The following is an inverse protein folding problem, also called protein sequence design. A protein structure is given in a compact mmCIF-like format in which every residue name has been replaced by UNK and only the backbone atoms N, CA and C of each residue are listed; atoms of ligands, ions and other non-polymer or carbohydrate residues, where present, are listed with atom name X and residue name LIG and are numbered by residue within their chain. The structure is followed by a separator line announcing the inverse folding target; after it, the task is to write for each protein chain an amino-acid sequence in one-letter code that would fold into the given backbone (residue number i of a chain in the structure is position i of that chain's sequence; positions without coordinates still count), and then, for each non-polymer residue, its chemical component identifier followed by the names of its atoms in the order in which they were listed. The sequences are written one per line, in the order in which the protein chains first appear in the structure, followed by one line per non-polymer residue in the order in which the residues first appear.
data_IF_547951856053
#
_entry.id   IF_547951856053
#
_cell.length_a   1.000
_cell.length_b   1.000
_cell.length_c   1.000
_cell.angle_alpha   90.00
_cell.angle_beta   90.00
_cell.angle_gamma   90.00
#
_symmetry.space_group_name_H-M   'P 1'
#
loop_
_entity.id
_entity.type
_entity.pdbx_description
1 polymer ?
#
# COMPACT_ATOMS: atom_id res chain seq x y z
N UNK A 1 22.85 -30.12 -18.16
CA UNK A 1 22.63 -29.76 -17.50
C UNK A 1 21.62 -30.62 -16.77
N UNK A 2 21.57 -31.27 -15.47
CA UNK A 2 20.87 -31.82 -15.19
C UNK A 2 19.32 -32.01 -14.39
N UNK A 3 18.77 -30.84 -14.36
CA UNK A 3 17.67 -30.79 -14.28
C UNK A 3 16.63 -31.39 -14.62
N UNK A 4 16.65 -31.85 -15.78
CA UNK A 4 15.52 -33.09 -15.94
C UNK A 4 15.36 -33.92 -14.83
N UNK A 5 16.94 -34.53 -14.62
CA UNK A 5 16.63 -35.71 -13.68
C UNK A 5 16.30 -35.45 -12.39
N UNK A 6 16.48 -34.13 -12.35
CA UNK A 6 16.65 -33.62 -10.86
C UNK A 6 15.08 -33.09 -10.25
N UNK A 7 14.24 -32.38 -11.38
CA UNK A 7 13.09 -31.40 -11.32
C UNK A 7 12.16 -31.98 -11.85
N UNK A 8 12.20 -32.98 -12.80
CA UNK A 8 10.92 -32.89 -13.65
C UNK A 8 10.50 -34.36 -12.91
N UNK A 9 11.32 -34.97 -11.80
CA UNK A 9 10.29 -35.92 -10.85
C UNK A 9 9.52 -35.25 -10.00
N UNK A 10 9.59 -34.16 -9.65
CA UNK A 10 8.71 -33.53 -8.53
C UNK A 10 7.80 -33.18 -8.94
N UNK A 11 6.83 -33.55 -7.65
CA UNK A 11 5.35 -33.02 -7.69
C UNK A 11 5.10 -31.66 -8.52
N UNK A 12 4.00 -31.19 -8.97
CA UNK A 12 4.11 -30.23 -10.07
C UNK A 12 3.67 -28.80 -8.29
N UNK A 13 3.50 -29.55 -7.47
CA UNK A 13 3.02 -28.12 -6.57
C UNK A 13 4.66 -27.02 -5.64
N UNK A 14 5.39 -28.15 -6.44
CA UNK A 14 7.06 -27.76 -5.95
C UNK A 14 7.77 -26.76 -7.33
N UNK A 15 6.81 -27.06 -8.12
CA UNK A 15 7.44 -25.46 -9.43
C UNK A 15 7.10 -24.34 -8.89
N UNK A 16 7.53 -23.40 -8.67
CA UNK A 16 8.18 -21.93 -7.70
C UNK A 16 7.14 -21.42 -9.14
N UNK A 17 5.81 -21.06 -8.69
CA UNK A 17 5.18 -20.29 -9.51
C UNK A 17 3.58 -20.67 -9.77
N UNK A 18 3.81 -22.26 -8.81
CA UNK A 18 2.52 -23.13 -9.11
C UNK A 18 1.98 -23.40 -7.79
N UNK A 19 0.96 -23.09 -6.83
CA UNK A 19 0.60 -22.34 -5.72
C UNK A 19 -0.75 -23.32 -5.65
N UNK A 20 -0.91 -23.77 -4.18
CA UNK A 20 -1.97 -24.49 -3.40
C UNK A 20 -3.77 -24.13 -4.39
N UNK A 21 -4.03 -23.09 -5.17
CA UNK A 21 -5.17 -22.96 -6.02
C UNK A 21 -4.48 -23.78 -7.64
N UNK A 22 -3.80 -23.68 -8.02
CA UNK A 22 -3.05 -24.22 -9.32
C UNK A 22 -2.89 -25.18 -9.19
N UNK A 23 -1.99 -26.20 -7.97
CA UNK A 23 -1.72 -27.80 -8.50
C UNK A 23 -2.59 -28.42 -8.29
N UNK A 24 -3.97 -28.42 -7.66
CA UNK A 24 -5.25 -29.14 -8.11
C UNK A 24 -5.88 -29.29 -9.44
N UNK A 25 -5.95 -28.06 -9.98
CA UNK A 25 -6.67 -28.06 -11.33
C UNK A 25 -5.32 -28.64 -12.48
N UNK A 26 -4.34 -28.53 -12.10
CA UNK A 26 -3.18 -29.07 -12.79
C UNK A 26 -3.09 -30.62 -12.81
N UNK A 27 -3.17 -31.34 -11.65
CA UNK A 27 -3.35 -32.73 -11.23
C UNK A 27 -5.10 -33.71 -12.15
N UNK A 28 -5.85 -32.65 -12.18
CA UNK A 28 -7.20 -33.08 -12.59
C UNK A 28 -7.07 -33.28 -14.07
N UNK A 29 -6.09 -32.56 -14.71
CA UNK A 29 -5.53 -32.65 -16.22
C UNK A 29 -4.65 -33.83 -16.18
N UNK A 30 -4.61 -34.82 -15.31
CA UNK A 30 -3.29 -35.84 -15.18
C UNK A 30 -1.53 -34.87 -15.56
N UNK A 31 -1.55 -33.55 -15.19
CA UNK A 31 -0.17 -32.86 -15.16
C UNK A 31 0.17 -32.92 -13.44
N UNK A 32 0.76 -34.47 -12.76
CA UNK A 32 1.16 -34.49 -11.67
C UNK A 32 2.59 -34.07 -11.33
N UNK A 33 3.50 -33.93 -12.42
CA UNK A 33 5.23 -33.71 -11.96
C UNK A 33 5.61 -32.54 -13.12
N UNK A 34 6.14 -31.68 -12.30
CA UNK A 34 7.17 -30.56 -13.48
C UNK A 34 7.65 -31.05 -14.89
N UNK A 35 7.76 -32.20 -15.36
CA UNK A 35 8.29 -32.88 -16.22
C UNK A 35 6.86 -32.94 -17.05
N UNK A 36 5.85 -33.04 -16.70
CA UNK A 36 4.36 -33.07 -17.39
C UNK A 36 4.09 -31.69 -17.63
N UNK A 37 4.34 -30.76 -16.85
CA UNK A 37 4.48 -29.68 -17.51
C UNK A 37 5.23 -29.20 -18.88
N UNK A 38 6.53 -29.66 -18.72
CA UNK A 38 7.90 -29.58 -19.89
C UNK A 38 7.00 -30.17 -20.88
N UNK A 39 6.45 -31.09 -21.17
CA UNK A 39 5.87 -31.99 -22.18
C UNK A 39 4.41 -31.64 -22.40
N UNK A 40 3.73 -31.09 -21.99
CA UNK A 40 2.64 -31.47 -22.01
C UNK A 40 2.43 -30.27 -23.46
N UNK A 41 1.57 -31.37 -23.99
CA UNK A 41 1.55 -30.78 -25.63
C UNK A 41 0.51 -29.79 -25.87
N UNK A 42 -0.97 -29.73 -25.06
CA UNK A 42 -1.91 -28.67 -26.00
C UNK A 42 -1.53 -27.24 -24.54
N UNK A 43 -0.70 -26.31 -25.39
CA UNK A 43 -0.55 -25.16 -24.57
C UNK A 43 -1.39 -24.26 -24.31
N UNK A 44 -2.54 -24.35 -25.23
CA UNK A 44 -3.94 -23.85 -24.79
C UNK A 44 -5.03 -23.47 -23.75
N UNK A 45 -4.51 -25.20 -23.35
CA UNK A 45 -5.03 -25.87 -22.37
C UNK A 45 -4.66 -25.40 -21.37
N UNK A 46 -2.95 -25.74 -20.66
CA UNK A 46 -2.55 -25.00 -20.04
C UNK A 46 -2.46 -23.97 -19.57
N UNK A 47 -2.84 -22.71 -20.55
CA UNK A 47 -2.97 -21.48 -20.79
C UNK A 47 -4.17 -21.24 -19.90
N UNK A 48 -5.30 -21.70 -20.62
CA UNK A 48 -6.77 -21.60 -19.30
C UNK A 48 -6.93 -21.81 -17.88
N UNK A 49 -5.68 -22.49 -17.70
CA UNK A 49 -5.60 -23.08 -16.28
C UNK A 49 -4.45 -22.21 -15.52
N UNK A 50 -3.44 -21.95 -16.04
CA UNK A 50 -2.52 -20.94 -15.01
C UNK A 50 -2.47 -19.51 -15.62
N UNK A 51 -3.48 -19.27 -16.45
CA UNK A 51 -3.43 -18.04 -17.21
C UNK A 51 -2.42 -16.82 -18.09
N UNK A 52 -2.09 -16.06 -18.24
CA UNK A 52 -0.73 -15.43 -18.59
C UNK A 52 0.60 -16.01 -18.18
N UNK A 53 0.96 -16.92 -16.98
CA UNK A 53 2.09 -16.89 -16.65
C UNK A 53 2.18 -18.57 -17.33
N UNK A 54 1.61 -19.16 -18.17
CA UNK A 54 1.85 -20.50 -18.82
C UNK A 54 2.81 -20.63 -19.63
N UNK A 55 3.00 -19.62 -20.29
CA UNK A 55 4.28 -19.70 -21.48
C UNK A 55 5.81 -19.74 -20.11
N UNK A 56 6.02 -18.87 -19.45
CA UNK A 56 6.74 -18.65 -18.04
C UNK A 56 7.05 -20.03 -17.55
N UNK A 57 5.69 -20.13 -16.94
CA UNK A 57 5.86 -21.73 -16.57
C UNK A 57 6.39 -22.87 -17.41
N UNK A 58 5.98 -22.96 -18.42
CA UNK A 58 6.37 -24.13 -19.66
C UNK A 58 7.85 -23.98 -19.94
N UNK A 59 8.11 -22.60 -20.15
CA UNK A 59 9.64 -22.22 -20.26
C UNK A 59 10.81 -22.61 -19.09
N UNK A 60 10.33 -22.85 -18.03
CA UNK A 60 11.11 -23.17 -16.77
C UNK A 60 11.04 -24.24 -16.98
N UNK A 61 9.84 -24.96 -16.87
CA UNK A 61 9.85 -26.23 -16.45
C UNK A 61 11.11 -26.86 -17.42
N UNK A 62 11.14 -26.35 -18.83
CA UNK A 62 12.38 -26.72 -19.91
C UNK A 62 13.86 -26.37 -19.18
N UNK A 63 14.01 -25.44 -18.16
CA UNK A 63 14.99 -24.70 -17.92
C UNK A 63 15.60 -23.78 -18.73
N UNK A 64 14.50 -23.10 -19.42
CA UNK A 64 14.81 -21.69 -20.13
C UNK A 64 13.90 -20.92 -19.61
N UNK A 65 15.06 -19.82 -18.51
CA UNK A 65 14.64 -18.33 -18.10
C UNK A 65 15.48 -17.63 -19.38
N UNK A 66 15.05 -17.00 -20.20
CA UNK A 66 15.71 -15.43 -20.73
C UNK A 66 15.40 -13.95 -20.03
N UNK A 67 15.30 -13.79 -18.96
CA UNK A 67 14.97 -12.91 -17.76
C UNK A 67 16.16 -12.36 -17.33
N UNK A 68 16.38 -10.82 -17.82
CA UNK A 68 17.34 -10.26 -17.37
C UNK A 68 17.54 -9.69 -15.85
N UNK A 69 18.99 -10.19 -15.19
CA UNK A 69 18.75 -9.01 -14.00
C UNK A 69 18.46 -7.38 -14.08
N UNK A 70 17.13 -7.22 -13.29
CA UNK A 70 16.68 -5.75 -13.59
C UNK A 70 17.48 -5.22 -12.54
N UNK A 71 18.30 -3.72 -13.11
CA UNK A 71 19.25 -3.47 -12.13
C UNK A 71 18.52 -2.06 -12.17
N UNK A 72 17.59 -1.62 -12.94
CA UNK A 72 16.74 -0.18 -12.41
C UNK A 72 16.33 -0.41 -11.62
N UNK A 73 16.32 0.88 -10.58
CA UNK A 73 14.94 1.06 -9.73
C UNK A 73 13.88 1.35 -10.02
N UNK A 74 13.03 -0.05 -9.87
CA UNK A 74 11.47 0.27 -10.00
C UNK A 74 10.93 1.65 -9.20
N UNK A 75 10.08 2.22 -10.41
CA UNK A 75 8.95 3.27 -9.25
C UNK A 75 8.51 2.45 -8.43
N UNK A 76 9.09 3.22 -7.60
CA UNK A 76 7.52 3.18 -6.07
C UNK A 76 5.81 3.18 -6.40
N UNK A 77 4.91 2.29 -6.47
CA UNK A 77 3.40 2.46 -6.88
C UNK A 77 2.85 3.21 -5.71
N UNK A 78 3.21 2.27 -4.73
CA UNK A 78 2.67 2.93 -3.58
C UNK A 78 3.50 3.16 -2.31
N UNK A 79 2.59 3.36 -1.28
CA UNK A 79 3.49 3.63 0.55
C UNK A 79 2.83 3.32 1.54
N UNK A 80 2.71 1.90 1.92
CA UNK A 80 2.29 1.24 2.94
C UNK A 80 2.54 1.10 4.38
N UNK A 81 1.30 1.01 5.39
CA UNK A 81 2.28 0.10 6.54
C UNK A 81 1.10 -0.39 7.33
N UNK A 82 1.58 -2.03 7.62
CA UNK A 82 0.20 -2.13 8.34
C UNK A 82 0.60 -3.28 9.72
N UNK A 83 -0.01 -3.29 10.40
CA UNK A 83 0.50 -4.27 11.67
C UNK A 83 -1.23 -5.11 12.37
N UNK A 84 -0.51 -6.28 12.00
CA UNK A 84 -1.20 -7.55 13.32
C UNK A 84 -1.45 -6.62 14.71
N UNK A 85 -2.38 -6.38 15.46
CA UNK A 85 -2.66 -5.83 16.38
C UNK A 85 -2.55 -7.16 17.24
N UNK A 86 -2.05 -7.22 18.37
CA UNK A 86 -1.93 -7.72 19.80
C UNK A 86 -2.50 -8.96 20.50
N UNK A 87 -3.63 -8.71 20.01
CA UNK A 87 -5.03 -9.10 20.57
C UNK A 87 -6.21 -9.07 19.71
N UNK A 88 -7.05 -10.14 19.07
CA UNK A 88 -8.57 -9.67 18.26
C UNK A 88 -9.13 -8.69 18.88
N UNK A 89 -9.46 -7.64 18.46
CA UNK A 89 -10.34 -6.67 19.18
C UNK A 89 -11.38 -5.95 18.23
N UNK A 90 -12.61 -5.93 18.64
CA UNK A 90 -14.03 -4.80 18.73
C UNK A 90 -13.93 -3.32 18.87
N UNK A 91 -12.56 -2.68 19.63
CA UNK A 91 -12.62 -1.94 20.48
C UNK A 91 -12.26 -0.30 19.25
N UNK A 92 -13.13 0.25 19.00
CA UNK A 92 -12.85 1.26 18.11
C UNK A 92 -11.80 2.44 18.30
N UNK A 93 -11.75 2.48 19.60
CA UNK A 93 -10.57 3.66 20.09
C UNK A 93 -9.17 3.03 19.95
N UNK A 94 -8.81 1.76 20.23
CA UNK A 94 -7.64 1.06 19.76
C UNK A 94 -6.98 0.82 18.58
N UNK A 95 -8.45 0.53 17.69
CA UNK A 95 -8.52 0.67 16.55
C UNK A 95 -7.87 1.86 15.75
N UNK A 96 -8.82 2.97 16.34
CA UNK A 96 -8.39 4.76 15.47
C UNK A 96 -6.88 4.94 16.09
N UNK A 97 -6.41 4.59 17.02
CA UNK A 97 -5.27 4.96 17.63
C UNK A 97 -4.29 4.36 16.88
N UNK A 98 -4.02 2.96 15.99
CA UNK A 98 -3.42 2.08 15.18
C UNK A 98 -3.77 3.23 14.31
N UNK A 99 -4.87 2.71 13.71
CA UNK A 99 -4.68 3.79 12.18
C UNK A 99 -3.95 5.29 12.53
N UNK A 100 -4.24 6.02 13.62
CA UNK A 100 -3.33 7.31 13.41
C UNK A 100 -1.82 7.25 13.17
N UNK A 101 -1.26 6.13 13.99
CA UNK A 101 0.36 5.90 13.87
C UNK A 101 0.48 4.92 12.92
N UNK A 102 -0.30 4.39 12.09
CA UNK A 102 -0.11 4.00 10.97
C UNK A 102 0.11 5.04 9.60
N UNK A 103 -1.23 5.64 9.52
CA UNK A 103 -1.49 6.81 8.81
C UNK A 103 -0.02 8.07 8.84
N UNK A 104 0.72 8.52 10.06
CA UNK A 104 1.50 9.16 10.56
C UNK A 104 3.17 8.21 10.11
N UNK A 105 2.89 7.12 9.75
CA UNK A 105 4.26 6.50 9.03
C UNK A 105 3.93 6.14 8.11
N UNK A 106 2.83 6.14 7.07
CA UNK A 106 2.68 6.43 5.75
C UNK A 106 3.21 7.62 5.46
N UNK A 107 2.68 9.16 6.02
CA UNK A 107 2.90 10.33 5.15
C UNK A 107 4.27 10.48 5.89
N UNK A 108 5.18 10.38 6.89
CA UNK A 108 6.50 10.21 6.88
C UNK A 108 7.31 9.74 5.68
N UNK A 109 7.02 8.24 5.83
CA UNK A 109 7.61 7.36 4.69
C UNK A 109 7.16 8.25 3.32
N UNK A 110 6.08 8.64 2.88
CA UNK A 110 6.09 9.01 1.79
C UNK A 110 6.85 10.45 1.41
N UNK A 111 7.25 11.38 2.37
CA UNK A 111 7.88 12.84 2.44
C UNK A 111 8.86 12.39 2.62
N UNK A 112 9.68 11.47 3.28
CA UNK A 112 11.04 11.19 3.15
C UNK A 112 11.42 10.72 1.82
N UNK A 113 10.42 10.61 1.20
CA UNK A 113 10.91 9.71 -0.58
C UNK A 113 10.75 10.99 -1.11
N UNK A 114 10.10 12.09 -1.06
CA UNK A 114 9.56 13.49 -2.13
C UNK A 114 8.58 12.81 -2.76
N UNK A 115 7.72 11.86 -2.16
CA UNK A 115 6.64 10.86 -2.96
C UNK A 115 5.10 11.75 -2.48
N UNK A 116 4.44 11.84 -3.58
CA UNK A 116 2.87 12.04 -3.03
C UNK A 116 1.84 10.93 -3.79
N UNK A 117 0.88 10.83 -4.06
CA UNK A 117 -0.08 9.94 -3.83
C UNK A 117 -1.88 10.27 -3.91
N UNK A 118 -2.13 9.90 -4.68
CA UNK A 118 -3.85 10.61 -5.76
C UNK A 118 -4.71 9.30 -5.28
N UNK A 119 -4.69 8.61 -4.89
CA UNK A 119 -5.63 7.08 -4.02
C UNK A 119 -5.30 6.60 -2.32
N UNK A 120 -6.01 6.29 -1.48
CA UNK A 120 -6.03 5.53 0.06
C UNK A 120 -6.49 4.40 -0.03
N UNK A 121 -6.02 3.25 0.33
CA UNK A 121 -6.54 1.99 0.80
C UNK A 121 -6.13 1.79 1.90
N UNK A 122 -6.75 0.51 2.59
CA UNK A 122 -7.18 0.33 3.67
C UNK A 122 -7.48 -1.12 3.25
N UNK A 123 -6.95 -1.88 4.60
CA UNK A 123 -6.98 -3.49 4.60
C UNK A 123 -7.26 -3.68 5.63
N UNK A 124 -8.24 -4.66 6.26
CA UNK A 124 -9.19 -4.97 7.52
C UNK A 124 -8.69 -6.44 7.05
N UNK A 125 -8.13 -7.23 7.90
CA UNK A 125 -8.45 -8.47 8.63
C UNK A 125 -8.78 -9.05 9.95
N UNK A 126 -10.07 -9.83 9.63
CA UNK A 126 -10.50 -10.30 10.79
C UNK A 126 -9.83 -11.31 11.16
N UNK A 127 -10.32 -11.74 12.71
CA UNK A 127 -9.79 -12.81 13.72
C UNK A 127 -9.96 -14.23 12.61
N UNK A 128 -11.04 -14.72 11.62
CA UNK A 128 -10.68 -15.77 11.03
C UNK A 128 -10.07 -15.96 9.48
N UNK A 129 -9.16 -14.68 9.61
CA UNK A 129 -8.49 -14.68 8.52
C UNK A 129 -8.71 -14.10 7.02
N UNK A 130 -10.48 -13.64 7.33
CA UNK A 130 -11.24 -13.04 6.23
C UNK A 130 -10.51 -11.39 5.85
N UNK A 131 -10.18 -10.96 4.75
CA UNK A 131 -9.57 -9.56 4.71
C UNK A 131 -10.36 -8.81 3.61
N UNK A 132 -10.61 -7.76 3.96
CA UNK A 132 -11.32 -6.71 3.05
C UNK A 132 -10.48 -5.55 2.80
N UNK A 133 -10.13 -5.68 1.68
CA UNK A 133 -9.46 -4.08 1.20
C UNK A 133 -10.36 -3.26 0.08
N UNK A 134 -10.25 -1.58 0.47
CA UNK A 134 -11.11 -0.88 0.23
C UNK A 134 -9.98 0.13 -0.07
N UNK A 135 -10.49 0.62 -1.19
CA UNK A 135 -9.42 2.08 -1.85
C UNK A 135 -10.46 2.67 -2.22
N UNK A 136 -10.31 4.96 -2.13
CA UNK A 136 -10.55 5.74 -2.90
C UNK A 136 -9.70 6.46 -3.38
N UNK A 137 -10.05 7.11 -4.66
CA UNK A 137 -9.36 8.00 -4.93
C UNK A 137 -9.05 9.50 -4.27
N UNK A 138 -8.53 10.13 -4.38
CA UNK A 138 -8.21 11.09 -4.22
C UNK A 138 -8.33 12.63 -5.17
N UNK A 139 -8.89 13.64 -5.09
CA UNK A 139 -9.26 14.71 -6.13
C UNK A 139 -7.80 14.93 -6.59
N UNK A 140 -6.67 15.27 -5.82
CA UNK A 140 -5.47 15.36 -6.35
C UNK A 140 -4.58 14.74 -5.70
N UNK A 141 -3.01 14.89 -5.62
CA UNK A 141 -1.78 14.38 -4.95
C UNK A 141 -1.56 14.73 -3.91
N UNK A 142 -1.40 14.12 -2.63
CA UNK A 142 -0.93 14.56 -0.76
C UNK A 142 -0.17 13.16 -0.74
N UNK A 143 0.26 13.75 0.40
CA UNK A 143 1.21 12.94 1.43
C UNK A 143 1.05 13.43 2.92
N UNK A 144 0.00 14.09 3.17
CA UNK A 144 -0.41 14.93 4.42
C UNK A 144 -0.85 14.06 4.91
N UNK A 145 -0.12 14.08 6.57
CA UNK A 145 -1.11 13.01 7.42
C UNK A 145 -2.71 13.08 7.50
N UNK A 146 -3.20 14.15 8.01
CA UNK A 146 -4.48 14.81 7.88
C UNK A 146 -5.40 14.19 6.91
N UNK A 147 -5.21 14.43 5.86
CA UNK A 147 -5.73 13.55 4.25
C UNK A 147 -5.79 12.47 4.62
N UNK A 148 -4.34 11.60 4.99
CA UNK A 148 -4.53 9.98 4.69
C UNK A 148 -5.44 9.74 6.24
N UNK A 149 -5.27 10.47 7.25
CA UNK A 149 -6.22 9.73 8.25
C UNK A 149 -7.40 10.05 8.18
N UNK A 150 -8.09 11.07 7.85
CA UNK A 150 -9.87 11.39 7.22
C UNK A 150 -9.82 10.27 6.32
N UNK A 151 -9.37 10.37 5.36
CA UNK A 151 -9.81 9.42 4.29
C UNK A 151 -9.88 8.04 4.65
N UNK A 152 -8.40 7.56 5.39
CA UNK A 152 -8.92 5.91 6.06
C UNK A 152 -9.42 6.22 6.71
N UNK A 153 -10.01 7.12 7.84
CA UNK A 153 -11.09 6.29 9.08
C UNK A 153 -12.54 6.46 8.15
N UNK A 154 -13.31 7.47 7.11
CA UNK A 154 -14.07 6.66 6.21
C UNK A 154 -14.36 5.78 5.72
N UNK A 155 -13.19 5.31 4.81
CA UNK A 155 -13.23 4.02 4.71
C UNK A 155 -13.05 2.85 5.63
N UNK A 156 -12.74 2.98 6.79
CA UNK A 156 -12.70 1.75 7.62
C UNK A 156 -14.18 1.85 8.50
N UNK A 157 -14.70 3.19 8.79
CA UNK A 157 -16.37 3.21 9.24
C UNK A 157 -17.11 2.67 8.13
N UNK A 158 -16.78 3.11 7.17
CA UNK A 158 -18.25 2.70 5.66
C UNK A 158 -17.98 1.00 5.93
N UNK A 159 -16.82 0.33 6.00
CA UNK A 159 -16.16 -1.17 5.17
C UNK A 159 -16.06 -2.08 6.95
N UNK A 160 -16.12 -1.32 7.68
CA UNK A 160 -16.11 -2.20 8.96
C UNK A 160 -17.38 -2.93 9.69
N UNK A 161 -17.19 -4.36 9.92
CA UNK A 161 -18.53 -5.42 9.96
C UNK A 161 -18.33 -5.15 11.76
N UNK A 162 -18.10 -4.82 12.61
CA UNK A 162 -18.18 -4.94 13.97
C UNK A 162 -17.29 -5.81 14.95
N UNK A 163 -17.09 -6.67 13.41
CA UNK A 163 -16.06 -8.16 14.12
C UNK A 163 -14.69 -8.20 14.97
N UNK A 164 -14.63 -8.62 15.41
CA UNK A 164 -12.85 -8.95 16.15
C UNK A 164 -11.95 -8.50 15.05
N UNK A 165 -11.10 -7.97 14.92
CA UNK A 165 -10.20 -7.20 14.21
C UNK A 165 -8.52 -7.79 14.20
N UNK A 166 -7.97 -8.32 13.35
CA UNK A 166 -6.47 -8.75 13.79
C UNK A 166 -5.61 -7.77 13.22
N UNK A 167 -5.90 -7.63 12.19
CA UNK A 167 -4.68 -6.78 11.30
C UNK A 167 -5.55 -5.62 10.54
N UNK A 168 -4.82 -4.51 10.87
CA UNK A 168 -5.37 -3.28 9.73
C UNK A 168 -4.22 -2.47 9.03
N UNK A 169 -3.91 -2.10 7.61
CA UNK A 169 -3.22 -1.74 7.01
C UNK A 169 -4.06 -0.57 6.25
N UNK A 170 -2.84 0.47 6.43
CA UNK A 170 -3.14 1.93 5.26
C UNK A 170 -2.40 1.96 4.28
N UNK A 171 -2.79 2.04 2.75
CA UNK A 171 -1.60 2.41 1.95
C UNK A 171 -1.94 3.37 1.20
N UNK A 172 -0.84 4.93 1.06
CA UNK A 172 -0.86 5.68 -0.25
C UNK A 172 -0.46 4.70 -1.31
N UNK A 173 -1.45 5.54 -2.47
CA UNK A 173 -1.28 4.21 -3.72
C UNK A 173 -0.84 5.33 -5.17
N UNK A 174 -0.83 4.92 -5.79
CA UNK A 174 -0.48 5.56 -7.49
C UNK A 174 0.37 6.59 -7.19
N UNK A 175 1.46 6.39 -6.10
CA UNK A 175 2.55 7.35 -5.69
C UNK A 175 3.36 7.78 -6.70
N UNK A 176 3.79 9.11 -7.42
CA UNK A 176 4.46 9.39 -7.79
C UNK A 176 5.68 10.99 -7.22
N UNK A 177 7.24 10.84 -7.73
CA UNK A 177 7.62 12.11 -7.14
C UNK A 177 7.28 13.50 -7.79
N UNK A 178 7.01 14.18 -6.24
CA UNK A 178 6.45 15.32 -6.07
C UNK A 178 7.04 16.50 -7.26
N UNK A 179 8.39 16.51 -7.45
CA UNK A 179 9.15 16.99 -8.34
C UNK A 179 8.36 17.11 -9.60
N UNK A 180 8.10 15.82 -10.09
CA UNK A 180 7.50 15.27 -11.39
C UNK A 180 6.07 15.97 -11.53
N UNK A 181 5.55 16.15 -10.25
CA UNK A 181 3.85 16.70 -10.08
C UNK A 181 3.95 18.19 -10.62
N UNK A 182 2.86 18.28 -11.56
CA UNK A 182 2.45 19.84 -11.96
C UNK A 182 1.29 19.84 -11.93
N UNK A 183 0.35 20.27 -10.71
CA UNK A 183 -0.66 20.86 -10.89
C UNK A 183 -1.55 21.57 -11.82
N UNK A 184 -2.57 20.88 -12.60
CA UNK A 184 -3.30 21.63 -13.62
C UNK A 184 -3.88 22.79 -12.71
N UNK A 185 -3.97 24.17 -12.91
CA UNK A 185 -4.45 25.21 -12.26
C UNK A 185 -5.38 25.67 -13.02
N UNK A 186 -6.98 25.65 -12.79
CA UNK A 186 -8.05 26.03 -13.57
C UNK A 186 -7.94 27.80 -13.79
N UNK A 187 -7.78 28.44 -14.75
CA UNK A 187 -8.10 29.68 -14.46
C UNK A 187 -9.04 30.30 -13.76
N UNK A 188 -10.10 29.11 -13.71
CA UNK A 188 -11.44 29.80 -12.42
C UNK A 188 -11.12 29.38 -11.34
N UNK A 189 -9.86 29.04 -10.68
CA UNK A 189 -9.66 28.68 -9.67
C UNK A 189 -9.11 29.82 -8.33
N UNK A 190 -10.29 30.31 -7.65
CA UNK A 190 -10.72 30.91 -6.64
C UNK A 190 -10.02 30.67 -5.46
N UNK A 191 -9.03 29.87 -5.58
CA UNK A 191 -8.09 29.71 -4.10
C UNK A 191 -6.39 30.21 -4.34
N UNK A 192 -6.48 31.42 -5.04
CA UNK A 192 -5.21 32.39 -4.06
C UNK A 192 -4.87 32.65 -2.85
N UNK A 193 -6.10 32.52 -2.21
CA UNK A 193 -5.84 33.01 -0.41
C UNK A 193 -5.43 31.68 0.33
N UNK A 194 -5.54 30.51 -0.10
CA UNK A 194 -5.09 29.68 0.69
C UNK A 194 -3.61 29.20 1.03
N UNK A 195 -2.75 29.51 -0.35
CA UNK A 195 -1.58 29.91 -0.41
C UNK A 195 -0.99 30.31 0.14
N UNK A 196 -1.24 32.10 0.60
CA UNK A 196 -0.90 32.84 1.35
C UNK A 196 -0.34 32.27 3.23
N UNK A 197 -1.59 31.80 3.56
CA UNK A 197 -1.97 30.77 4.99
C UNK A 197 -0.33 29.79 4.92
N UNK A 198 -0.52 29.42 4.24
CA UNK A 198 0.68 28.20 3.95
C UNK A 198 2.47 28.47 3.36
N UNK A 199 2.03 29.69 3.24
CA UNK A 199 3.37 30.62 3.05
C UNK A 199 4.09 31.29 4.44
N UNK A 200 3.08 31.73 5.18
CA UNK A 200 3.22 32.36 6.39
C UNK A 200 3.79 31.27 7.70
N UNK A 201 3.10 30.27 7.38
CA UNK A 201 3.36 29.25 8.25
C UNK A 201 4.59 28.70 7.72
N UNK A 202 5.27 28.11 7.11
CA UNK A 202 6.37 27.93 6.16
C UNK A 202 7.32 28.99 6.64
N UNK A 203 7.46 30.03 6.50
CA UNK A 203 7.87 31.29 6.81
C UNK A 203 8.39 31.23 8.49
N UNK A 204 7.20 31.22 9.20
CA UNK A 204 7.24 31.11 10.69
C UNK A 204 8.01 30.09 11.15
N UNK A 205 7.71 28.93 10.60
CA UNK A 205 8.67 27.52 10.80
C UNK A 205 10.27 27.91 10.43
N UNK A 206 10.99 28.64 9.46
CA UNK A 206 12.10 28.88 8.74
C UNK A 206 12.60 29.59 9.76
N UNK A 207 11.76 30.48 10.03
CA UNK A 207 12.57 31.97 11.18
C UNK A 207 12.39 31.29 12.67
N UNK A 208 11.64 30.10 13.00
CA UNK A 208 11.89 29.46 14.47
C UNK A 208 13.07 28.22 14.25
N UNK A 209 13.70 27.70 13.16
CA UNK A 209 14.37 27.16 12.81
C UNK A 209 15.80 27.80 12.92
N UNK A 210 15.73 28.89 12.13
CA UNK A 210 16.83 29.66 12.75
C UNK A 210 17.65 30.48 13.89
N UNK A 211 16.53 30.43 14.73
CA UNK A 211 16.43 31.97 15.40
C UNK A 211 16.19 31.73 16.98
N UNK A 212 16.64 31.90 18.43
CA UNK A 212 16.75 31.77 19.68
C UNK A 212 14.59 32.09 19.86
N UNK A 213 13.96 32.93 19.02
CA UNK A 213 12.97 33.26 19.37
C UNK A 213 12.46 32.26 18.92
N UNK A 214 10.87 31.68 19.32
CA UNK A 214 9.53 30.82 18.81
C UNK A 214 8.72 31.95 18.01
N UNK A 215 8.48 32.42 16.77
CA UNK A 215 7.31 32.84 16.73
C UNK A 215 5.85 32.00 16.52
N UNK A 216 5.26 32.49 17.06
CA UNK A 216 3.77 32.18 17.34
C UNK A 216 2.28 32.31 17.11
N UNK A 217 1.38 31.74 16.38
CA UNK A 217 0.28 32.65 15.68
C UNK A 217 -0.46 33.05 16.93
N UNK A 218 -1.01 33.70 16.99
CA UNK A 218 -2.48 34.52 18.05
C UNK A 218 -3.32 32.89 18.28
N UNK A 219 -3.85 32.44 17.67
CA UNK A 219 -4.85 31.13 17.29
C UNK A 219 -4.18 30.33 18.70
N UNK A 220 -2.87 29.86 18.23
CA UNK A 220 -2.23 28.60 18.80
C UNK A 220 -1.94 29.24 20.70
N UNK A 221 -1.53 30.60 20.43
CA UNK A 221 -1.58 31.04 21.98
C UNK A 221 -2.74 30.89 23.05
N UNK A 222 -3.88 31.90 21.81
CA UNK A 222 -5.14 31.33 22.70
C UNK A 222 -5.57 30.24 22.74
N UNK A 223 -5.45 29.09 21.78
CA UNK A 223 -5.51 27.64 22.40
C UNK A 223 -4.69 27.16 23.66
N UNK A 224 -3.53 26.95 24.12
CA UNK A 224 -2.70 27.22 25.27
C UNK A 224 -2.98 28.10 26.13
N UNK A 225 -4.08 28.92 26.23
CA UNK A 225 -4.56 29.56 27.42
C UNK A 225 -5.79 28.95 27.53
N UNK A 226 -6.87 28.51 26.72
CA UNK A 226 -8.31 27.88 27.50
C UNK A 226 -7.77 26.53 27.66
N UNK A 227 -6.36 25.60 27.23
CA UNK A 227 -6.05 24.56 27.55
C UNK A 227 -5.69 24.59 29.49
N UNK A 228 -5.03 25.80 29.46
CA UNK A 228 -4.77 26.06 30.85
C UNK A 228 -5.81 26.37 32.08
N UNK A 229 -7.12 26.62 31.67
CA UNK A 229 -8.14 27.08 32.03
C UNK A 229 -8.82 25.19 32.43
N UNK A 230 -8.87 24.11 31.88
CA UNK A 230 -9.45 23.82 31.82
C UNK A 230 -8.69 22.02 32.71
N UNK A 231 -8.10 22.67 33.51
CA UNK A 231 -7.14 21.03 34.58
C UNK A 231 -7.09 21.93 36.18
N UNK A 232 -8.09 23.06 36.39
CA UNK A 232 -8.76 23.63 37.46
C UNK A 232 -9.84 22.79 37.80
#
# INVERSE_FOLDING_TARGET
SNYKQLLWPLDVSEMFGIGKKTAPKLKEMGILTIGDVANYDNYNKLRQIIGKNALLLYRKANGIDISKVNTEKNELKSVGNSTTLQYDTNDIETIYETLRILCSKVSFRAKKRNLIGNSISITIKYSRFESVTRQTPLIDYFNEYEIILSTAKYLFDKNYSGKPLRLIGVSLNNVINRSSYKKQVSLFDKNIEKNKIKTTEAVINKINSENKYHLTTASALLNKSKNKYRKE
#
